data_IF_689947137723
#
_entry.id   IF_689947137723
#
_cell.length_a   1.000
_cell.length_b   1.000
_cell.length_c   1.000
_cell.angle_alpha   90.00
_cell.angle_beta   90.00
_cell.angle_gamma   90.00
#
_symmetry.space_group_name_H-M   'P 1'
#
loop_
_entity.id
_entity.type
_entity.pdbx_description
1 polymer ?
#
# COMPACT_ATOMS: atom_id res chain seq x y z
N UNK A 1 -68.15 12.15 -6.82
CA UNK A 1 -67.48 11.83 -5.47
C UNK A 1 -66.00 12.15 -6.03
N UNK A 2 -64.91 12.74 -5.07
CA UNK A 2 -63.30 13.21 -5.16
C UNK A 2 -62.64 13.71 -6.44
N UNK A 3 -62.64 14.39 -7.27
CA UNK A 3 -61.51 15.30 -6.77
C UNK A 3 -60.34 15.13 -6.71
N UNK A 4 -59.15 16.21 -7.84
CA UNK A 4 -57.78 16.51 -7.66
C UNK A 4 -57.00 15.18 -8.97
N UNK A 5 -56.67 15.90 -9.39
CA UNK A 5 -55.06 16.55 -10.04
C UNK A 5 -54.99 16.56 -11.28
N UNK A 6 -54.61 17.95 -11.89
CA UNK A 6 -53.54 18.38 -11.93
C UNK A 6 -52.58 19.05 -12.86
N UNK A 7 -52.35 19.67 -13.30
CA UNK A 7 -51.67 20.23 -14.95
C UNK A 7 -50.12 19.71 -14.81
N UNK A 8 -49.68 19.52 -15.80
CA UNK A 8 -48.23 19.25 -16.44
C UNK A 8 -47.87 20.91 -16.75
N UNK A 9 -46.99 21.55 -15.00
CA UNK A 9 -46.31 22.64 -16.07
C UNK A 9 -44.90 22.01 -15.76
N UNK A 10 -44.06 21.72 -17.18
CA UNK A 10 -43.05 21.55 -17.41
C UNK A 10 -41.72 22.67 -17.06
N UNK A 11 -41.00 22.29 -15.21
CA UNK A 11 -40.27 22.72 -14.88
C UNK A 11 -38.96 22.33 -15.57
N UNK A 12 -38.37 23.53 -16.33
CA UNK A 12 -37.12 23.20 -16.39
C UNK A 12 -36.33 23.74 -15.81
N UNK A 13 -35.67 22.94 -14.92
CA UNK A 13 -34.70 23.07 -14.15
C UNK A 13 -33.43 23.37 -14.76
N UNK A 14 -32.84 24.48 -14.96
CA UNK A 14 -31.43 24.79 -15.72
C UNK A 14 -30.24 24.70 -14.20
N UNK A 15 -29.86 22.88 -14.40
CA UNK A 15 -28.41 22.99 -13.66
C UNK A 15 -27.57 23.74 -14.61
N UNK A 16 -27.17 24.76 -13.93
CA UNK A 16 -26.00 25.34 -13.69
C UNK A 16 -24.63 24.12 -12.69
N UNK A 17 -24.14 23.52 -13.84
CA UNK A 17 -23.11 23.00 -13.42
C UNK A 17 -22.00 24.14 -13.39
N UNK A 18 -21.81 24.34 -11.98
CA UNK A 18 -20.75 25.21 -11.20
C UNK A 18 -19.70 24.31 -11.94
N UNK A 19 -18.73 25.14 -12.84
CA UNK A 19 -17.45 24.63 -12.97
C UNK A 19 -16.50 25.09 -11.60
N UNK A 20 -16.54 24.15 -10.38
CA UNK A 20 -15.87 23.78 -9.08
C UNK A 20 -14.42 24.27 -10.17
N UNK A 21 -13.33 24.58 -9.89
CA UNK A 21 -11.55 24.37 -10.64
C UNK A 21 -11.41 23.48 -9.44
N UNK A 22 -11.36 22.16 -10.13
CA UNK A 22 -10.27 21.50 -9.62
C UNK A 22 -9.10 22.02 -8.79
N UNK A 23 -8.62 22.27 -7.64
CA UNK A 23 -7.88 22.71 -7.21
C UNK A 23 -6.93 22.14 -7.20
N UNK A 24 -5.71 21.96 -8.41
CA UNK A 24 -4.09 21.58 -8.39
C UNK A 24 -3.95 21.34 -7.32
N UNK A 25 -3.82 20.54 -6.56
CA UNK A 25 -3.13 20.81 -4.90
C UNK A 25 -1.62 21.40 -5.45
N UNK A 26 -1.33 22.58 -5.01
CA UNK A 26 -0.25 23.55 -5.49
C UNK A 26 1.28 22.28 -5.27
N UNK A 27 1.81 22.40 -6.56
CA UNK A 27 3.11 21.60 -6.27
C UNK A 27 4.02 22.07 -5.23
N UNK A 28 3.66 21.80 -3.95
CA UNK A 28 4.83 21.65 -3.35
C UNK A 28 5.84 21.16 -3.16
N UNK A 29 7.12 21.89 -3.80
CA UNK A 29 8.34 21.37 -3.95
C UNK A 29 9.12 20.16 -2.49
N UNK A 30 9.36 18.97 -2.96
CA UNK A 30 9.81 18.18 -1.89
C UNK A 30 10.80 18.84 -0.87
N UNK A 31 10.42 19.01 0.32
CA UNK A 31 12.00 19.62 0.94
C UNK A 31 13.34 19.21 0.76
N UNK A 32 14.45 20.25 0.42
CA UNK A 32 15.77 19.27 0.22
C UNK A 32 16.22 18.82 1.45
N UNK A 33 15.75 19.07 2.75
CA UNK A 33 16.01 18.63 4.12
C UNK A 33 15.17 17.69 4.69
N UNK A 34 15.15 16.11 4.92
CA UNK A 34 14.46 15.93 6.12
C UNK A 34 14.15 16.66 7.06
N UNK A 35 12.85 16.33 7.61
CA UNK A 35 11.93 16.76 9.27
C UNK A 35 13.11 16.05 10.05
N UNK A 36 12.78 16.75 11.10
CA UNK A 36 13.63 16.07 12.37
C UNK A 36 12.77 15.15 12.74
N UNK A 37 13.16 14.15 13.61
CA UNK A 37 12.57 13.30 14.37
C UNK A 37 13.01 11.32 13.76
N UNK A 38 11.90 10.60 14.34
CA UNK A 38 12.37 9.24 13.96
C UNK A 38 11.68 9.20 12.85
N UNK A 39 12.17 7.79 12.32
CA UNK A 39 11.84 7.17 11.22
C UNK A 39 11.54 5.70 11.18
N UNK A 40 10.07 4.94 11.32
CA UNK A 40 10.06 3.57 11.35
C UNK A 40 9.71 3.12 10.29
N UNK A 41 10.56 1.89 9.42
CA UNK A 41 10.24 1.86 8.57
C UNK A 41 10.03 0.00 8.69
N UNK A 42 9.06 -0.40 8.26
CA UNK A 42 8.79 -2.10 8.15
C UNK A 42 9.68 -2.55 7.05
N UNK A 43 9.67 -3.93 7.32
CA UNK A 43 10.50 -4.91 6.02
C UNK A 43 9.95 -6.41 6.90
N UNK A 44 9.70 -7.08 6.01
CA UNK A 44 10.24 -8.80 6.25
C UNK A 44 11.60 -9.48 5.96
N UNK A 45 11.87 -10.31 6.25
CA UNK A 45 13.08 -11.14 5.83
C UNK A 45 13.05 -11.44 4.45
N UNK A 46 12.84 -10.93 3.51
CA UNK A 46 13.12 -10.82 2.12
C UNK A 46 14.71 -10.16 1.54
N UNK A 47 15.20 -10.61 0.83
CA UNK A 47 16.47 -10.41 0.46
C UNK A 47 16.66 -8.95 -0.67
N UNK A 48 15.36 -8.88 -1.22
CA UNK A 48 14.81 -7.24 -1.92
C UNK A 48 14.99 -6.22 -1.08
N UNK A 49 15.28 -6.31 0.12
CA UNK A 49 15.23 -5.16 1.17
C UNK A 49 16.48 -5.20 2.01
N UNK A 50 17.47 -5.86 1.42
CA UNK A 50 18.94 -5.78 2.15
C UNK A 50 19.40 -4.70 1.81
N UNK A 51 19.45 -3.70 0.83
CA UNK A 51 19.50 -2.60 0.74
C UNK A 51 19.38 -1.16 2.36
N UNK A 52 18.38 -1.57 3.06
CA UNK A 52 18.27 -1.05 4.13
C UNK A 52 19.31 -1.01 5.14
N UNK A 53 19.24 -2.22 4.50
CA UNK A 53 20.95 -2.61 6.28
C UNK A 53 21.97 -2.34 5.76
N UNK A 54 21.92 -2.31 4.15
CA UNK A 54 23.51 -1.56 3.67
C UNK A 54 23.23 -0.30 4.13
N UNK A 55 22.33 0.40 3.81
CA UNK A 55 22.38 2.43 4.20
C UNK A 55 22.65 2.33 5.97
N UNK A 56 21.70 1.59 6.54
CA UNK A 56 22.33 1.65 7.81
C UNK A 56 23.28 1.19 8.34
N UNK A 57 24.14 -0.07 7.90
CA UNK A 57 25.49 -0.41 8.34
C UNK A 57 26.87 0.80 7.68
N UNK A 58 26.62 1.50 6.70
CA UNK A 58 26.98 2.50 5.91
C UNK A 58 27.00 3.77 6.82
N UNK A 59 25.87 4.18 7.43
CA UNK A 59 25.31 5.57 7.96
C UNK A 59 25.03 6.57 7.43
N UNK A 60 24.50 5.64 5.97
CA UNK A 60 23.92 6.64 4.86
C UNK A 60 22.56 7.32 5.40
N UNK A 61 21.86 6.66 6.45
CA UNK A 61 20.62 7.58 6.95
C UNK A 61 20.98 9.09 7.14
N UNK A 62 21.88 9.04 8.37
CA UNK A 62 22.63 10.13 9.06
C UNK A 62 23.34 10.94 7.65
N UNK A 63 23.94 10.57 7.04
CA UNK A 63 24.65 10.98 5.88
C UNK A 63 23.77 11.79 5.28
N UNK A 64 22.92 11.52 5.00
CA UNK A 64 21.23 12.08 4.37
C UNK A 64 20.39 13.05 5.56
N UNK A 65 21.22 13.33 6.64
CA UNK A 65 20.12 14.12 7.73
C UNK A 65 18.95 13.33 8.51
N UNK A 66 19.33 12.04 8.40
CA UNK A 66 18.01 11.53 9.19
C UNK A 66 18.68 10.73 10.49
N UNK A 67 19.11 11.42 11.60
CA UNK A 67 19.26 10.97 13.06
C UNK A 67 18.92 9.80 13.15
N UNK A 68 17.42 9.25 13.42
CA UNK A 68 17.29 8.14 14.18
C UNK A 68 16.04 7.11 13.46
N UNK A 69 16.64 6.51 12.01
CA UNK A 69 16.04 5.46 11.27
C UNK A 69 15.83 4.12 11.98
N UNK A 70 14.47 3.29 12.15
CA UNK A 70 14.45 2.41 13.25
C UNK A 70 13.83 1.48 11.53
N UNK A 71 14.85 0.37 11.37
CA UNK A 71 14.37 -1.01 10.82
C UNK A 71 13.94 -1.67 11.60
N UNK A 72 11.67 -2.12 11.29
CA UNK A 72 11.24 -2.74 11.77
C UNK A 72 11.23 -4.47 11.26
N UNK A 73 11.65 -5.64 12.11
CA UNK A 73 11.57 -6.52 10.90
C UNK A 73 10.05 -7.53 11.09
N UNK A 74 9.46 -7.64 10.75
CA UNK A 74 7.95 -8.89 11.01
C UNK A 74 8.52 -9.88 10.03
N UNK A 75 7.67 -10.89 10.93
CA UNK A 75 7.47 -12.05 10.43
C UNK A 75 6.55 -12.75 9.06
N UNK A 76 5.13 -11.69 9.71
CA UNK A 76 4.30 -12.34 8.36
C UNK A 76 3.80 -10.75 7.85
N UNK A 77 2.96 -10.99 6.73
CA UNK A 77 2.27 -9.96 5.78
C UNK A 77 1.47 -9.15 6.80
N UNK A 78 0.36 -9.88 7.72
CA UNK A 78 -0.77 -9.45 8.10
C UNK A 78 0.08 -8.31 9.20
N UNK A 79 1.61 -8.57 9.97
CA UNK A 79 1.71 -7.80 10.93
C UNK A 79 2.33 -6.49 10.64
N UNK A 80 3.02 -6.33 9.60
CA UNK A 80 3.79 -5.13 8.92
C UNK A 80 2.64 -4.43 8.58
N UNK A 81 1.30 -5.05 7.68
CA UNK A 81 0.13 -4.46 7.38
C UNK A 81 -1.03 -3.49 8.56
N UNK A 82 -0.81 -3.98 8.94
CA UNK A 82 -1.84 -3.86 10.36
C UNK A 82 -0.74 -2.99 11.29
N UNK A 83 0.78 -2.83 11.58
CA UNK A 83 1.33 -1.98 12.09
C UNK A 83 1.29 -0.38 11.17
N UNK A 84 1.64 -0.73 9.95
CA UNK A 84 1.32 0.53 8.81
C UNK A 84 0.12 1.55 9.19
N UNK A 85 -1.15 0.07 9.04
CA UNK A 85 -2.44 1.10 8.46
C UNK A 85 -2.77 1.58 10.15
N UNK A 86 -2.26 0.85 11.43
CA UNK A 86 -2.55 1.63 12.83
C UNK A 86 -1.60 2.89 12.62
N UNK A 87 -0.75 3.69 11.99
CA UNK A 87 0.28 4.65 12.02
C UNK A 87 1.32 4.07 13.11
N UNK A 88 1.91 2.48 13.34
CA UNK A 88 3.03 2.23 14.16
C UNK A 88 4.26 2.45 13.81
N UNK A 89 4.35 2.65 11.94
CA UNK A 89 5.11 2.67 11.14
C UNK A 89 5.05 4.03 10.45
N UNK A 90 5.86 4.42 9.83
CA UNK A 90 6.06 5.52 8.87
C UNK A 90 6.14 5.28 7.57
N UNK A 91 7.14 4.18 7.42
CA UNK A 91 6.79 3.42 5.95
C UNK A 91 6.74 2.12 5.92
N UNK A 92 6.23 1.09 5.22
CA UNK A 92 6.52 -0.01 5.16
C UNK A 92 6.91 -0.91 3.41
N UNK A 93 7.81 -1.92 3.81
CA UNK A 93 8.00 -2.26 2.19
C UNK A 93 6.32 -3.38 1.92
N UNK A 94 5.83 -3.10 0.90
CA UNK A 94 4.74 -4.00 0.75
C UNK A 94 4.34 -4.44 -0.26
N UNK A 95 3.62 -5.17 -0.74
CA UNK A 95 3.71 -5.68 -2.01
C UNK A 95 2.55 -4.61 -2.55
N UNK A 96 2.94 -4.57 -4.16
CA UNK A 96 2.22 -3.03 -4.47
C UNK A 96 0.91 -3.28 -4.72
N UNK A 97 0.06 -4.47 -4.65
CA UNK A 97 -1.38 -4.38 -4.58
C UNK A 97 -1.89 -4.73 -3.27
N UNK A 98 -1.56 -4.77 -2.13
CA UNK A 98 -1.63 -4.31 -0.61
C UNK A 98 -1.50 -2.81 -0.82
N UNK A 99 -0.95 -2.08 -1.25
CA UNK A 99 -0.85 -0.83 -1.18
C UNK A 99 -1.81 -0.33 -1.88
N UNK A 100 -2.01 -0.72 -2.89
CA UNK A 100 -3.47 -0.36 -3.79
C UNK A 100 -4.78 -0.76 -2.96
N UNK A 101 -4.84 -1.61 -2.28
CA UNK A 101 -5.92 -2.09 -1.53
C UNK A 101 -6.07 -1.38 -0.75
N UNK A 102 -5.07 -0.87 0.51
CA UNK A 102 -5.23 -0.05 1.52
C UNK A 102 -5.87 1.46 0.58
N UNK A 103 -5.04 2.43 -0.09
CA UNK A 103 -5.52 3.19 -0.54
C UNK A 103 -7.51 3.27 -1.16
N UNK A 104 -7.89 2.28 -1.90
CA UNK A 104 -9.10 1.56 -2.27
C UNK A 104 -9.69 1.65 -0.83
N UNK A 105 -9.28 0.78 0.33
CA UNK A 105 -10.06 1.04 1.26
C UNK A 105 -10.13 2.42 2.43
N UNK A 106 -9.09 3.48 1.55
CA UNK A 106 -9.18 4.91 2.43
C UNK A 106 -8.41 5.43 3.12
N UNK A 107 -7.32 4.45 3.41
CA UNK A 107 -5.95 4.67 4.08
C UNK A 107 -5.15 5.45 3.28
N UNK A 108 -5.07 6.66 4.36
CA UNK A 108 -4.05 7.78 3.61
C UNK A 108 -2.32 7.40 3.37
N UNK A 109 -1.97 5.84 3.00
CA UNK A 109 -0.96 5.70 2.19
C UNK A 109 -0.35 5.68 1.09
N UNK A 110 0.99 6.17 0.57
CA UNK A 110 1.61 6.80 -0.71
C UNK A 110 2.38 5.59 -1.52
N UNK A 111 2.72 5.22 -2.56
CA UNK A 111 3.53 4.28 -2.70
C UNK A 111 4.48 5.78 -3.25
N UNK A 112 5.79 5.64 -2.32
CA UNK A 112 6.71 6.62 -3.18
C UNK A 112 8.32 5.97 -3.77
N UNK A 113 8.29 4.72 -3.91
CA UNK A 113 9.41 4.15 -4.25
C UNK A 113 8.82 2.25 -4.89
N UNK A 114 9.40 1.93 -5.96
CA UNK A 114 9.29 0.91 -6.30
C UNK A 114 10.52 0.21 -5.92
N UNK A 115 10.67 -0.76 -5.36
CA UNK A 115 11.97 -1.60 -4.87
C UNK A 115 12.25 -2.53 -6.07
N UNK A 116 11.63 -3.24 -6.59
CA UNK A 116 11.80 -4.69 -7.49
C UNK A 116 10.67 -5.19 -7.97
N UNK A 117 10.73 -5.64 -9.28
CA UNK A 117 10.19 -6.44 -10.37
C UNK A 117 10.30 -7.72 -10.21
N UNK A 118 9.94 -8.33 -9.38
CA UNK A 118 10.00 -9.87 -8.62
C UNK A 118 9.07 -10.77 -9.94
N UNK A 119 9.65 -11.32 -10.91
CA UNK A 119 9.26 -12.08 -11.66
C UNK A 119 9.63 -14.01 -11.24
N UNK A 120 9.93 -14.10 -10.49
CA UNK A 120 10.22 -15.93 -10.10
C UNK A 120 10.67 -16.14 -8.32
N UNK A 121 10.32 -15.04 -7.51
CA UNK A 121 10.75 -14.98 -6.28
C UNK A 121 9.58 -15.93 -5.75
N UNK A 122 8.29 -15.60 -6.02
CA UNK A 122 7.18 -16.19 -5.35
C UNK A 122 7.45 -17.43 -6.22
N UNK A 123 6.78 -18.78 -5.06
CA UNK A 123 6.74 -20.17 -5.94
C UNK A 123 5.89 -21.35 -4.71
N UNK A 124 5.45 -22.03 -5.60
CA UNK A 124 4.36 -22.72 -4.61
C UNK A 124 5.52 -24.30 -4.36
N UNK A 125 5.48 -24.31 -3.43
CA UNK A 125 6.41 -25.54 -2.61
C UNK A 125 5.45 -27.01 -2.21
N UNK A 126 5.83 -27.69 -3.28
CA UNK A 126 5.18 -28.71 -3.30
C UNK A 126 5.59 -30.32 -2.62
N UNK A 127 5.39 -31.38 -2.06
CA UNK A 127 4.86 -32.39 -1.85
C UNK A 127 5.75 -33.30 -3.15
N UNK A 128 6.45 -34.39 -3.14
CA UNK A 128 6.91 -35.24 -4.10
C UNK A 128 5.34 -35.74 -4.76
N UNK A 129 4.07 -35.92 -4.14
CA UNK A 129 3.22 -36.67 -4.87
C UNK A 129 2.25 -35.33 -5.56
N UNK A 130 3.07 -34.01 -5.24
CA UNK A 130 2.31 -32.98 -6.55
C UNK A 130 3.02 -32.80 -7.89
N UNK A 131 2.92 -32.96 -8.78
CA UNK A 131 3.61 -32.71 -10.17
C UNK A 131 2.57 -32.22 -10.92
N UNK A 132 1.94 -31.54 -10.85
CA UNK A 132 1.08 -30.62 -11.60
C UNK A 132 -0.15 -29.63 -10.39
N UNK A 133 -0.33 -28.61 -11.03
CA UNK A 133 -1.64 -28.05 -10.86
C UNK A 133 -2.76 -28.46 -10.35
N UNK A 134 -3.03 -29.17 -11.17
CA UNK A 134 -4.09 -30.49 -11.23
C UNK A 134 -4.57 -31.62 -10.23
N UNK A 135 -3.04 -31.68 -9.16
CA UNK A 135 -3.02 -32.63 -8.48
C UNK A 135 -3.35 -31.73 -7.26
N UNK A 136 -3.59 -30.63 -6.84
CA UNK A 136 -4.11 -29.88 -5.86
C UNK A 136 -5.41 -29.82 -5.40
N UNK A 137 -6.16 -30.52 -6.35
CA UNK A 137 -7.42 -30.48 -6.42
C UNK A 137 -7.86 -31.61 -5.23
N UNK A 138 -8.71 -30.96 -4.27
CA UNK A 138 -9.03 -31.62 -2.81
C UNK A 138 -8.20 -31.81 -2.00
N UNK A 139 -6.58 -31.04 -1.91
CA UNK A 139 -6.05 -30.77 -0.96
C UNK A 139 -5.90 -29.79 -0.42
N UNK A 140 -5.54 -29.40 0.94
CA UNK A 140 -4.98 -28.46 1.83
C UNK A 140 -4.07 -27.59 1.30
N UNK A 141 -4.05 -26.36 0.67
CA UNK A 141 -2.86 -25.74 0.62
C UNK A 141 -2.33 -24.18 1.35
N UNK A 142 -1.78 -24.25 2.22
CA UNK A 142 -1.21 -23.15 3.07
C UNK A 142 -0.49 -22.01 2.31
N UNK A 143 -0.77 -20.65 2.32
CA UNK A 143 -0.92 -19.57 1.93
C UNK A 143 -0.98 -18.18 3.58
N UNK A 144 -0.45 -17.38 3.16
CA UNK A 144 -1.04 -15.81 3.77
C UNK A 144 -1.89 -15.40 2.92
N UNK A 145 -3.05 -15.10 3.72
CA UNK A 145 -4.17 -14.75 3.09
C UNK A 145 -4.05 -12.82 2.29
N UNK A 146 -4.41 -12.98 1.66
CA UNK A 146 -4.27 -11.29 1.06
C UNK A 146 -2.54 -10.94 0.51
N UNK A 147 -1.16 -11.59 0.35
CA UNK A 147 -0.07 -11.78 0.32
C UNK A 147 0.24 -11.90 -0.90
N UNK A 148 1.02 -11.86 -1.98
CA UNK A 148 1.79 -12.40 -2.79
C UNK A 148 2.05 -13.68 -3.06
N UNK A 149 2.42 -14.24 -1.59
CA UNK A 149 2.80 -16.26 -1.38
C UNK A 149 2.62 -16.25 -0.26
#
# INVERSE_FOLDING_TARGET
MLNLTGQFRALVVAATIGFAPLAHAADTAIPATPEAGSFKIGIEPWLGYGQWHVAEAKGLFKASGLSDVQIVNFTEDKDINAALASGQLDAANIATHTAMGMVAAGLPVKIVLLLDVSMTADAMIAGKDVNSVADLKGKQVAFEEGTTS
#
